data_IF_519427725917
#
_entry.id   IF_519427725917
#
_cell.length_a   1.000
_cell.length_b   1.000
_cell.length_c   1.000
_cell.angle_alpha   90.00
_cell.angle_beta   90.00
_cell.angle_gamma   90.00
#
_symmetry.space_group_name_H-M   'P 1'
#
loop_
_entity.id
_entity.type
_entity.pdbx_description
1 polymer ?
#
# COMPACT_ATOMS: atom_id res chain seq x y z
N UNK A 1 -79.10 26.05 2.57
CA UNK A 1 -78.02 25.48 3.70
C UNK A 1 -77.26 24.03 3.39
N UNK A 2 -76.25 24.31 3.53
CA UNK A 2 -74.66 23.52 3.32
C UNK A 2 -75.75 22.32 4.14
N UNK A 3 -74.45 20.84 3.92
CA UNK A 3 -73.04 20.96 3.57
C UNK A 3 -72.42 19.77 2.57
N UNK A 4 -71.37 19.51 2.35
CA UNK A 4 -70.91 18.22 1.91
C UNK A 4 -70.21 17.29 2.15
N UNK A 5 -70.08 16.30 0.89
CA UNK A 5 -69.17 15.38 0.72
C UNK A 5 -69.12 14.18 1.85
N UNK A 6 -68.99 12.58 1.64
CA UNK A 6 -67.98 12.28 1.43
C UNK A 6 -68.17 10.63 0.45
N UNK A 7 -67.38 10.52 -0.63
CA UNK A 7 -67.51 9.02 -1.40
C UNK A 7 -66.23 7.88 -0.91
N UNK A 8 -66.90 6.93 0.29
CA UNK A 8 -66.28 5.77 0.56
C UNK A 8 -65.65 5.10 -0.49
N UNK A 9 -64.64 5.45 -1.50
CA UNK A 9 -63.72 4.23 -2.26
C UNK A 9 -62.97 3.01 -1.17
N UNK A 10 -63.64 2.37 -1.01
CA UNK A 10 -63.05 0.99 -0.61
C UNK A 10 -61.36 0.52 -1.33
N UNK A 11 -60.15 1.40 -0.69
CA UNK A 11 -58.89 1.10 -0.80
C UNK A 11 -58.82 -0.63 -0.59
N UNK A 12 -58.68 -1.15 -1.42
CA UNK A 12 -58.14 -2.72 -1.74
C UNK A 12 -56.30 -2.37 -1.09
N UNK A 13 -55.98 -3.04 -0.05
CA UNK A 13 -54.58 -3.24 0.40
C UNK A 13 -53.69 -3.55 -1.10
N UNK A 14 -52.90 -2.53 -1.72
CA UNK A 14 -51.97 -3.34 -2.30
C UNK A 14 -51.36 -3.85 -1.61
N UNK A 15 -51.29 -5.60 -1.84
CA UNK A 15 -50.07 -6.25 -1.28
C UNK A 15 -48.57 -5.85 -2.18
N UNK A 16 -48.01 -5.29 -1.17
CA UNK A 16 -46.43 -5.08 -1.73
C UNK A 16 -46.06 -6.76 -1.33
N UNK A 17 -45.42 -7.04 -2.46
CA UNK A 17 -44.41 -8.13 -2.63
C UNK A 17 -43.38 -8.09 -1.45
N UNK A 18 -43.11 -8.91 -0.58
CA UNK A 18 -41.84 -9.11 0.46
C UNK A 18 -40.86 -9.00 -0.54
N UNK A 19 -40.45 -8.48 -1.18
CA UNK A 19 -38.67 -8.94 -1.53
C UNK A 19 -37.95 -8.13 -0.62
N UNK A 20 -37.52 -9.46 -0.26
CA UNK A 20 -36.23 -9.68 0.55
C UNK A 20 -35.03 -8.91 -0.71
N UNK A 21 -34.58 -7.71 -0.33
CA UNK A 21 -33.43 -7.19 -0.59
C UNK A 21 -32.78 -8.03 -0.72
N UNK A 22 -32.55 -8.89 -1.27
CA UNK A 22 -30.35 -10.09 -0.79
C UNK A 22 -29.67 -8.47 -0.62
N UNK A 23 -29.55 -8.66 0.47
CA UNK A 23 -28.11 -8.03 0.46
C UNK A 23 -26.89 -8.48 -0.02
N UNK A 24 -26.78 -7.84 -1.06
CA UNK A 24 -26.03 -8.16 -2.50
C UNK A 24 -24.20 -8.07 -1.63
N UNK A 25 -24.04 -9.61 -1.30
CA UNK A 25 -22.74 -9.90 -0.89
C UNK A 25 -21.86 -9.29 -1.38
N UNK A 26 -21.37 -7.91 -0.93
CA UNK A 26 -20.10 -7.05 -1.44
C UNK A 26 -19.43 -7.72 -1.98
N UNK A 27 -18.95 -7.91 -3.40
CA UNK A 27 -18.17 -8.58 -4.29
C UNK A 27 -16.51 -8.22 -3.81
N UNK A 28 -15.62 -9.37 -3.79
CA UNK A 28 -14.52 -9.46 -3.83
C UNK A 28 -13.44 -8.60 -4.24
N UNK A 29 -12.90 -8.12 -3.55
CA UNK A 29 -12.20 -6.70 -4.27
C UNK A 29 -11.15 -7.60 -5.06
N UNK A 30 -10.73 -7.52 -6.23
CA UNK A 30 -10.36 -7.31 -7.58
C UNK A 30 -8.72 -6.25 -7.66
N UNK A 31 -8.16 -6.66 -8.15
CA UNK A 31 -6.53 -6.13 -8.61
C UNK A 31 -7.08 -4.17 -9.34
N UNK A 32 -6.70 -3.02 -8.22
CA UNK A 32 -6.98 -2.11 -9.06
C UNK A 32 -8.53 -1.41 -7.99
N UNK A 33 -9.05 -2.17 -7.17
CA UNK A 33 -10.08 -1.57 -6.72
C UNK A 33 -9.10 -0.84 -5.37
N UNK A 34 -9.61 0.17 -4.71
CA UNK A 34 -9.51 1.43 -4.13
C UNK A 34 -9.86 1.07 -2.33
N UNK A 35 -9.32 0.28 -1.45
CA UNK A 35 -10.24 0.12 -0.18
C UNK A 35 -9.78 0.93 0.67
N UNK A 36 -10.69 1.70 1.72
CA UNK A 36 -10.06 2.72 2.34
C UNK A 36 -9.03 3.61 2.26
N UNK A 37 -8.71 4.00 0.79
CA UNK A 37 -7.90 4.69 -0.36
C UNK A 37 -6.91 4.27 -0.25
N UNK A 38 -6.40 3.16 -0.17
CA UNK A 38 -5.26 2.58 -0.33
C UNK A 38 -5.46 1.49 -1.85
N UNK A 39 -4.56 1.51 -2.78
CA UNK A 39 -5.03 0.35 -3.66
C UNK A 39 -4.71 -0.67 -4.01
N UNK A 40 -5.14 -1.90 -4.36
CA UNK A 40 -5.27 -3.16 -4.18
C UNK A 40 -4.26 -3.28 -5.53
N UNK A 41 -2.84 -3.98 -5.49
CA UNK A 41 -2.09 -4.21 -6.54
C UNK A 41 -1.78 -5.64 -6.72
N UNK A 42 -1.64 -6.60 -5.68
CA UNK A 42 -1.95 -7.98 -6.06
C UNK A 42 -2.29 -8.57 -4.85
N UNK A 43 -2.54 -10.29 -4.91
CA UNK A 43 -2.63 -11.15 -4.28
C UNK A 43 -1.63 -12.26 -3.98
N UNK A 44 -0.99 -12.45 -2.91
CA UNK A 44 -0.13 -12.83 -2.02
C UNK A 44 -0.45 -14.04 -1.13
N UNK A 45 -0.09 -15.23 -1.50
CA UNK A 45 -0.42 -15.91 0.25
C UNK A 45 -1.54 -15.96 1.20
N UNK A 46 -2.08 -15.54 0.26
CA UNK A 46 -4.13 -15.56 1.11
C UNK A 46 -3.80 -14.23 1.27
N UNK A 47 -3.27 -13.16 0.97
CA UNK A 47 -3.85 -11.46 1.51
C UNK A 47 -3.16 -11.34 0.27
N UNK A 48 -4.38 -9.71 -0.08
CA UNK A 48 -4.55 -8.59 -0.52
C UNK A 48 -4.00 -7.73 -0.35
N UNK A 49 -2.72 -7.32 -1.43
CA UNK A 49 -1.88 -6.58 -0.90
C UNK A 49 -2.21 -5.02 -1.73
N UNK A 50 -1.84 -3.92 -0.94
CA UNK A 50 -2.34 -2.88 -1.08
C UNK A 50 -1.84 -1.36 -1.15
N UNK A 51 -1.30 -0.74 -1.96
CA UNK A 51 -0.33 0.12 -2.02
C UNK A 51 -0.83 1.76 -1.60
N UNK A 52 -0.12 2.23 -0.67
CA UNK A 52 -0.64 3.15 -0.11
C UNK A 52 -0.60 4.43 -0.92
N UNK A 53 -1.80 5.85 -0.94
CA UNK A 53 -1.63 6.77 -2.21
C UNK A 53 -1.10 7.56 -1.56
N UNK A 54 -0.60 8.14 -2.85
CA UNK A 54 0.56 9.31 -3.09
C UNK A 54 1.25 10.32 -1.93
N UNK A 55 -0.43 10.80 -1.12
CA UNK A 55 -0.39 11.40 0.15
C UNK A 55 0.32 11.06 1.42
N UNK A 56 0.58 9.50 0.88
CA UNK A 56 1.56 8.56 2.33
C UNK A 56 2.90 8.37 1.71
N UNK A 57 3.33 8.51 0.94
CA UNK A 57 4.82 8.67 0.65
C UNK A 57 5.34 9.81 0.87
N UNK A 58 6.41 9.02 1.77
CA UNK A 58 7.56 10.39 1.70
C UNK A 58 9.18 9.40 1.70
N UNK A 59 9.75 10.66 2.19
CA UNK A 59 11.44 9.97 1.80
C UNK A 59 11.40 9.85 3.46
N UNK A 60 12.39 8.82 4.02
CA UNK A 60 12.96 8.54 5.22
C UNK A 60 13.84 7.89 5.02
N UNK A 61 15.03 7.63 6.16
CA UNK A 61 15.94 6.45 5.68
C UNK A 61 15.58 5.35 6.20
N UNK A 62 16.59 3.89 5.76
CA UNK A 62 16.62 2.79 6.21
C UNK A 62 16.40 2.95 7.55
N UNK A 63 17.82 3.22 8.05
CA UNK A 63 17.98 3.44 9.31
C UNK A 63 19.40 2.68 9.64
N UNK A 64 20.23 3.32 10.62
CA UNK A 64 21.68 1.89 10.94
C UNK A 64 21.55 1.09 11.84
N UNK A 65 21.32 -0.10 11.36
CA UNK A 65 21.42 -1.05 12.21
C UNK A 65 23.04 -1.72 12.49
N UNK A 66 23.88 -1.64 13.07
CA UNK A 66 25.23 -1.69 13.67
C UNK A 66 25.67 -3.42 14.26
N UNK A 67 24.00 -3.89 14.11
CA UNK A 67 24.40 -5.53 14.67
C UNK A 67 24.26 -6.31 13.81
N UNK A 68 24.21 -7.77 13.89
CA UNK A 68 23.64 -8.62 12.94
C UNK A 68 22.11 -8.64 13.37
N UNK A 69 22.16 -8.54 11.93
CA UNK A 69 20.83 -8.57 11.72
C UNK A 69 20.00 -9.39 11.86
N UNK A 70 18.35 -9.90 12.35
CA UNK A 70 17.50 -10.81 12.63
C UNK A 70 16.90 -10.84 11.22
N UNK A 71 17.12 -10.08 10.03
CA UNK A 71 16.39 -9.98 9.22
C UNK A 71 17.82 -10.66 8.11
N UNK A 72 17.57 -11.24 7.09
CA UNK A 72 18.44 -12.23 5.55
C UNK A 72 18.99 -11.19 5.49
N UNK A 73 20.57 -11.03 5.21
CA UNK A 73 21.42 -10.59 4.08
C UNK A 73 21.25 -11.23 2.82
N UNK A 74 20.52 -10.72 1.93
CA UNK A 74 20.68 -10.39 0.33
C UNK A 74 21.04 -9.51 -0.83
N UNK A 75 21.99 -10.43 -1.95
CA UNK A 75 22.22 -9.61 -3.17
C UNK A 75 20.70 -9.16 -3.68
N UNK A 76 21.08 -8.47 -4.57
CA UNK A 76 20.08 -7.60 -5.64
C UNK A 76 19.32 -8.64 -6.31
N UNK A 77 19.86 -9.96 -6.54
CA UNK A 77 19.15 -10.82 -7.10
C UNK A 77 18.36 -11.57 -5.99
N UNK A 78 19.05 -11.75 -4.92
CA UNK A 78 18.62 -12.97 -3.99
C UNK A 78 17.09 -12.89 -3.61
N UNK A 79 16.45 -14.22 -3.44
CA UNK A 79 14.84 -13.84 -3.27
C UNK A 79 14.60 -13.24 -1.36
N UNK A 80 13.52 -12.62 -1.44
CA UNK A 80 13.83 -12.83 0.59
C UNK A 80 12.66 -13.49 0.88
N UNK A 81 13.15 -14.11 1.61
CA UNK A 81 12.32 -15.46 2.47
C UNK A 81 11.13 -15.01 2.98
N UNK A 82 11.34 -13.62 3.37
CA UNK A 82 10.06 -13.05 4.41
C UNK A 82 9.43 -12.02 3.46
N UNK A 83 8.32 -11.28 4.22
CA UNK A 83 7.42 -10.85 3.74
C UNK A 83 8.07 -9.21 4.28
N UNK A 84 7.30 -8.41 3.26
CA UNK A 84 7.87 -6.81 3.95
C UNK A 84 7.18 -6.57 5.18
N UNK A 85 5.72 -7.40 5.41
CA UNK A 85 5.45 -7.06 7.27
C UNK A 85 6.34 -7.93 8.10
N UNK A 86 6.38 -9.05 7.89
CA UNK A 86 7.47 -9.47 8.97
C UNK A 86 8.81 -8.61 8.93
N UNK A 87 9.75 -8.23 8.05
CA UNK A 87 10.49 -7.62 8.09
C UNK A 87 10.08 -6.51 8.95
N UNK A 88 9.35 -5.44 8.28
CA UNK A 88 8.57 -4.60 9.10
C UNK A 88 8.62 -4.49 10.35
N UNK A 89 8.06 -5.84 11.08
CA UNK A 89 8.06 -5.69 12.67
C UNK A 89 9.33 -5.84 13.42
N UNK A 90 10.00 -6.67 12.03
CA UNK A 90 11.37 -7.20 12.98
C UNK A 90 11.99 -5.84 12.79
N UNK A 91 12.18 -4.89 12.00
CA UNK A 91 12.93 -3.90 12.13
C UNK A 91 12.18 -2.80 13.07
N UNK A 92 11.42 -2.90 12.87
CA UNK A 92 10.82 -1.72 14.64
C UNK A 92 10.91 -2.64 15.58
N UNK A 93 10.83 -3.95 15.83
CA UNK A 93 11.03 -4.34 17.50
C UNK A 93 12.05 -4.45 17.89
N UNK A 94 13.22 -4.58 17.07
CA UNK A 94 14.77 -5.04 17.46
C UNK A 94 15.75 -3.73 16.63
N UNK A 95 15.05 -2.82 16.35
CA UNK A 95 16.07 -1.43 16.09
C UNK A 95 15.32 -0.21 16.28
N UNK A 96 15.59 0.48 17.10
CA UNK A 96 15.29 1.89 17.16
C UNK A 96 15.33 3.25 16.14
N UNK A 97 16.42 2.51 15.41
CA UNK A 97 17.00 3.73 14.53
C UNK A 97 16.59 3.46 13.05
N UNK A 98 14.81 2.61 12.74
CA UNK A 98 14.52 2.57 11.15
C UNK A 98 13.35 3.15 10.92
N UNK A 99 14.12 4.11 10.80
CA UNK A 99 12.61 5.50 10.35
C UNK A 99 12.26 5.16 9.65
N UNK A 100 12.12 4.41 8.40
CA UNK A 100 11.13 3.96 7.23
C UNK A 100 10.15 2.95 7.90
N UNK A 101 10.90 1.85 8.79
CA UNK A 101 9.87 0.90 9.14
C UNK A 101 8.91 1.03 10.14
N UNK A 102 9.73 2.65 11.14
CA UNK A 102 8.89 2.83 12.07
C UNK A 102 7.74 3.60 11.57
N UNK A 103 7.83 4.80 10.38
CA UNK A 103 6.97 5.70 9.68
C UNK A 103 5.40 4.50 9.15
N UNK A 104 6.11 3.44 8.19
CA UNK A 104 4.98 2.81 8.16
C UNK A 104 3.95 2.18 8.87
N UNK A 105 4.93 1.77 10.06
CA UNK A 105 4.29 0.85 11.20
C UNK A 105 2.85 2.02 12.35
N UNK A 106 3.60 3.12 12.22
CA UNK A 106 3.15 4.54 12.93
C UNK A 106 1.68 4.74 12.18
N UNK A 107 1.66 4.25 11.21
CA UNK A 107 0.50 4.80 9.83
C UNK A 107 -0.56 3.20 9.94
N UNK A 108 0.03 2.00 10.51
CA UNK A 108 -0.57 0.98 10.07
C UNK A 108 -0.32 0.08 9.27
N UNK A 109 0.36 0.89 8.39
CA UNK A 109 1.05 -0.08 7.08
C UNK A 109 2.21 -0.54 7.63
N UNK A 110 3.01 -1.45 6.29
CA UNK A 110 4.40 -1.77 6.28
C UNK A 110 5.60 -1.44 5.75
N UNK A 111 6.66 -1.80 5.37
CA UNK A 111 7.81 -1.03 4.32
C UNK A 111 7.70 -2.74 3.58
N UNK A 112 7.17 -2.50 2.05
CA UNK A 112 7.54 -3.51 1.14
C UNK A 112 9.00 -4.56 1.60
N UNK A 113 8.97 -5.96 1.11
CA UNK A 113 10.32 -6.34 1.06
C UNK A 113 10.78 -5.99 -0.87
N UNK A 114 11.42 -6.60 -0.68
CA UNK A 114 12.27 -6.42 -2.76
C UNK A 114 11.35 -7.07 -3.59
N UNK A 115 10.60 -8.02 -3.86
CA UNK A 115 9.42 -8.85 -4.49
C UNK A 115 8.32 -8.15 -4.20
N UNK A 116 7.62 -7.76 -3.41
CA UNK A 116 6.07 -6.62 -2.89
C UNK A 116 6.64 -5.29 -3.96
N UNK A 117 7.84 -4.40 -3.88
CA UNK A 117 8.35 -3.50 -4.61
C UNK A 117 8.28 -3.28 -5.81
N UNK A 118 8.89 -5.02 -6.45
CA UNK A 118 8.62 -5.09 -7.49
C UNK A 118 7.40 -4.67 -8.13
N UNK A 119 6.47 -5.98 -7.22
CA UNK A 119 5.00 -6.06 -7.96
C UNK A 119 4.43 -4.70 -7.98
N UNK A 120 4.54 -3.69 -7.00
CA UNK A 120 3.97 -2.53 -7.33
C UNK A 120 4.57 -0.97 -8.40
N UNK A 121 6.37 -1.72 -8.89
CA UNK A 121 6.76 -1.29 -9.66
C UNK A 121 5.95 -1.88 -11.40
N UNK A 122 6.11 -3.21 -11.12
CA UNK A 122 4.84 -3.62 -12.35
C UNK A 122 3.13 -3.15 -12.47
N UNK A 123 3.15 -2.77 -10.85
CA UNK A 123 1.84 -2.10 -11.44
C UNK A 123 1.43 -0.76 -11.04
N UNK A 124 2.89 0.37 -11.43
CA UNK A 124 2.44 1.97 -11.56
C UNK A 124 1.78 2.30 -12.05
N UNK A 125 1.28 2.22 -13.45
CA UNK A 125 0.31 3.01 -14.15
C UNK A 125 -0.94 2.39 -13.37
N UNK A 126 -1.53 1.28 -13.08
CA UNK A 126 -2.80 0.91 -12.49
C UNK A 126 -3.33 2.00 -11.22
N UNK A 127 -1.78 1.69 -10.36
CA UNK A 127 -1.51 2.49 -9.04
C UNK A 127 -1.98 4.01 -8.92
N UNK A 128 -1.18 4.45 -9.82
CA UNK A 128 -1.50 6.05 -10.13
C UNK A 128 -2.86 6.24 -10.79
N UNK A 129 -3.19 5.75 -11.60
CA UNK A 129 -4.64 5.86 -12.33
C UNK A 129 -5.97 5.59 -11.38
N UNK A 130 -5.44 4.55 -10.05
CA UNK A 130 -6.99 4.78 -9.06
C UNK A 130 -6.64 5.24 -8.07
N UNK A 131 -5.33 5.93 -7.96
CA UNK A 131 -5.37 6.90 -6.73
C UNK A 131 -5.34 8.73 -6.85
N UNK A 132 -6.39 8.46 -5.93
CA UNK A 132 -7.35 9.74 -6.18
C UNK A 132 -7.04 10.73 -4.72
N UNK A 133 -5.63 10.96 -4.16
CA UNK A 133 -5.49 11.05 -3.11
C UNK A 133 -5.42 12.70 -3.34
N UNK A 134 -4.78 13.02 -4.34
CA UNK A 134 -3.69 14.60 -4.50
C UNK A 134 -2.55 14.52 -3.85
N UNK A 135 -2.01 13.63 -3.96
CA UNK A 135 -0.51 13.77 -3.34
C UNK A 135 0.19 13.86 -4.62
N UNK A 136 1.48 14.26 -4.69
CA UNK A 136 2.32 14.83 -5.81
C UNK A 136 3.22 13.87 -6.03
N UNK A 137 3.58 13.11 -4.91
CA UNK A 137 4.38 11.95 -4.87
C UNK A 137 4.06 10.69 -5.83
N UNK A 138 3.57 10.42 -6.86
CA UNK A 138 2.56 9.51 -7.99
C UNK A 138 3.97 9.18 -8.24
N UNK A 139 3.92 7.75 -7.86
CA UNK A 139 4.95 6.30 -8.60
C UNK A 139 5.52 6.87 -9.77
N UNK A 140 4.75 7.54 -11.26
CA UNK A 140 4.89 8.28 -12.11
C UNK A 140 6.41 9.36 -11.77
N UNK A 141 6.04 10.43 -10.88
CA UNK A 141 6.36 11.20 -10.22
C UNK A 141 8.16 11.09 -10.17
N UNK A 142 7.43 9.97 -9.00
CA UNK A 142 8.45 9.28 -7.99
C UNK A 142 10.11 9.08 -9.51
N UNK A 143 9.18 7.89 -10.33
CA UNK A 143 9.91 7.17 -11.40
C UNK A 143 10.30 8.27 -12.17
N UNK A 144 9.83 9.66 -12.80
CA UNK A 144 10.97 10.08 -13.82
C UNK A 144 11.81 11.24 -12.51
N UNK A 145 11.80 11.14 -10.89
CA UNK A 145 12.07 12.30 -10.69
C UNK A 145 11.76 13.30 -10.16
N UNK A 146 10.84 13.74 -10.93
CA UNK A 146 9.85 15.17 -10.61
C UNK A 146 8.84 15.11 -9.34
N UNK A 147 8.65 14.00 -8.58
CA UNK A 147 7.98 14.11 -7.03
C UNK A 147 8.13 15.06 -5.91
N UNK A 148 7.55 16.09 -5.49
CA UNK A 148 7.38 17.06 -4.74
C UNK A 148 8.63 16.62 -3.56
N UNK A 149 10.08 17.88 -3.94
CA UNK A 149 11.05 17.23 -2.46
C UNK A 149 12.13 16.44 -2.71
N UNK A 150 12.16 16.02 -4.23
CA UNK A 150 13.30 15.54 -4.63
C UNK A 150 13.21 14.69 -5.70
N UNK A 151 15.01 14.72 -6.57
CA UNK A 151 14.90 14.20 -7.83
C UNK A 151 15.10 12.72 -7.58
N UNK A 152 15.31 11.93 -6.86
CA UNK A 152 15.47 10.60 -6.51
C UNK A 152 14.35 9.97 -6.68
N UNK A 153 15.00 8.63 -7.83
CA UNK A 153 14.11 7.83 -8.31
C UNK A 153 14.39 6.54 -7.58
N UNK A 154 14.03 6.12 -6.32
CA UNK A 154 14.62 5.19 -5.32
C UNK A 154 13.80 5.18 -4.41
N UNK A 155 13.47 3.54 -4.20
CA UNK A 155 12.74 3.78 -3.38
C UNK A 155 13.04 2.09 -2.45
N UNK A 156 13.07 2.63 -1.02
CA UNK A 156 13.24 1.46 -0.02
C UNK A 156 12.47 0.47 -0.05
N UNK A 157 12.80 -0.59 -0.11
CA UNK A 157 12.76 -1.74 0.53
C UNK A 157 12.98 -1.86 2.15
N UNK A 158 12.09 -3.17 2.83
CA UNK A 158 12.35 -3.59 4.50
C UNK A 158 13.54 -5.13 3.70
N UNK A 159 13.94 -5.03 2.86
CA UNK A 159 15.35 -6.09 2.64
C UNK A 159 16.03 -4.90 2.87
N UNK A 160 17.85 -6.11 3.27
CA UNK A 160 18.75 -5.51 3.78
C UNK A 160 19.89 -6.74 3.04
N UNK A 161 21.29 -5.62 2.62
CA UNK A 161 22.13 -6.68 2.09
C UNK A 161 23.39 -6.63 3.30
N UNK A 162 23.68 -5.66 4.25
CA UNK A 162 24.47 -5.39 5.17
C UNK A 162 23.86 -5.09 6.39
N UNK A 163 24.85 -4.88 7.52
CA UNK A 163 24.45 -3.86 8.10
C UNK A 163 24.76 -2.24 8.11
N UNK A 164 25.18 -1.79 7.04
CA UNK A 164 25.45 -0.79 6.19
C UNK A 164 24.52 -0.57 4.93
N UNK A 165 24.10 -1.37 4.38
CA UNK A 165 23.13 -1.23 3.27
C UNK A 165 22.22 -1.74 3.22
N UNK A 166 21.00 -1.44 2.45
CA UNK A 166 19.78 -1.95 2.44
C UNK A 166 19.57 -2.08 0.88
N UNK A 167 18.28 -2.67 0.46
CA UNK A 167 18.25 -3.02 -1.02
C UNK A 167 17.24 -1.93 -1.48
N UNK A 168 17.27 -1.24 -2.39
CA UNK A 168 16.27 -0.66 -2.91
C UNK A 168 16.12 -0.67 -4.40
N UNK A 169 14.74 -0.26 -4.76
CA UNK A 169 14.13 -0.32 -6.66
C UNK A 169 14.51 0.92 -7.02
N UNK A 170 14.89 1.20 -8.22
CA UNK A 170 14.42 2.36 -9.32
C UNK A 170 13.66 2.34 -9.74
N UNK A 171 12.66 3.40 -9.49
CA UNK A 171 11.26 3.28 -10.06
C UNK A 171 10.97 3.31 -11.27
N UNK A 172 11.72 4.06 -12.04
CA UNK A 172 12.33 4.16 -13.49
C UNK A 172 12.59 3.01 -14.82
N UNK A 173 12.76 2.26 -13.58
CA UNK A 173 13.63 1.09 -14.62
C UNK A 173 13.77 -0.86 -14.00
N UNK A 174 12.55 -0.51 -12.78
CA UNK A 174 12.64 -1.84 -11.41
C UNK A 174 14.26 -2.19 -11.02
N UNK A 175 15.52 -1.71 -11.65
CA UNK A 175 16.91 -2.02 -11.12
C UNK A 175 16.48 -2.05 -9.63
N UNK A 176 17.50 -3.35 -9.34
CA UNK A 176 17.72 -3.80 -8.17
C UNK A 176 19.07 -3.31 -7.40
N UNK A 177 19.36 -2.45 -6.33
CA UNK A 177 20.76 -1.85 -6.57
C UNK A 177 20.88 -1.86 -4.61
N UNK A 178 22.17 -2.00 -4.53
CA UNK A 178 22.10 -1.37 -2.57
C UNK A 178 22.38 -0.50 -2.33
N UNK A 179 21.62 -0.15 -1.60
CA UNK A 179 22.10 1.26 -0.73
C UNK A 179 22.37 1.83 0.54
N UNK A 180 23.34 3.12 0.80
CA UNK A 180 23.74 3.31 2.32
C UNK A 180 22.27 3.63 3.22
N UNK A 181 22.73 3.06 4.24
CA UNK A 181 21.42 2.92 5.05
C UNK A 181 21.37 4.64 5.96
N UNK A 182 22.26 5.45 5.84
CA UNK A 182 22.24 6.63 6.22
C UNK A 182 21.09 7.53 5.46
N UNK A 183 21.16 7.39 3.96
CA UNK A 183 20.13 7.96 3.17
C UNK A 183 18.68 8.27 2.52
N UNK A 184 17.94 9.29 2.81
CA UNK A 184 16.66 9.30 2.52
C UNK A 184 16.34 8.92 1.00
N UNK A 185 15.54 8.12 1.01
CA UNK A 185 14.82 7.42 -0.32
C UNK A 185 13.57 7.57 0.10
N UNK A 186 12.47 6.81 -0.95
CA UNK A 186 11.35 7.25 -1.02
C UNK A 186 10.82 6.15 -0.25
N UNK A 187 9.70 5.95 0.63
CA UNK A 187 8.82 5.05 1.19
C UNK A 187 7.54 4.60 0.75
N UNK A 188 7.26 3.80 0.29
CA UNK A 188 6.09 3.21 -0.38
C UNK A 188 5.38 2.40 0.57
N UNK A 189 4.63 2.98 1.50
CA UNK A 189 3.69 2.00 2.57
C UNK A 189 2.73 0.72 1.90
N UNK A 190 2.92 -0.32 2.83
CA UNK A 190 1.66 -1.39 2.16
C UNK A 190 0.78 -1.74 3.20
N UNK A 191 0.23 -1.65 2.90
CA UNK A 191 -1.24 -2.48 3.96
C UNK A 191 -1.04 -3.70 3.14
N UNK A 192 -1.36 -4.77 4.35
CA UNK A 192 -2.48 -6.24 3.69
C UNK A 192 -3.47 -6.59 4.30
N UNK A 193 -4.73 -7.10 3.83
CA UNK A 193 -5.67 -7.78 4.55
C UNK A 193 -5.78 -8.97 4.30
N UNK A 194 -6.54 -10.60 4.77
CA UNK A 194 -6.55 -11.28 4.68
C UNK A 194 -7.69 -11.95 3.78
N UNK A 195 -7.55 -12.47 2.33
CA UNK A 195 -8.51 -12.83 1.63
C UNK A 195 -9.68 -13.98 2.54
#
# INVERSE_FOLDING_TARGET
>A
MGFYRFSERILRPRAYPCGYAEAVRPRDPVVGDVVDGDILFAIVGGFYLLAAPASLRVRRRYGSNWSTASIPRLGPNDTDPNTGFYNTDVLTRDYSNTDAAHYCKNLGYFLPNRQELLAIFQQKSLIDTRDGSGGGATLAAIAAGSAPGSSDREALTSSQNSAFRCLKVHMGTGGVDTHGKNSDLWVLPCRRIKV
#
